data_IF_142212470147
#
_entry.id   IF_142212470147
#
_cell.length_a   1.000
_cell.length_b   1.000
_cell.length_c   1.000
_cell.angle_alpha   90.00
_cell.angle_beta   90.00
_cell.angle_gamma   90.00
#
_symmetry.space_group_name_H-M   'P 1'
#
loop_
_entity.id
_entity.type
_entity.pdbx_description
1 polymer ?
#
# COMPACT_ATOMS: atom_id res chain seq x y z
N UNK A 1 -29.29 -15.78 36.35
CA UNK A 1 -29.94 -15.11 35.46
C UNK A 1 -28.49 -14.82 34.53
N UNK A 2 -28.31 -16.17 33.41
CA UNK A 2 -27.75 -15.56 32.49
C UNK A 2 -28.31 -14.47 31.19
N UNK A 3 -26.96 -13.67 30.72
CA UNK A 3 -27.51 -12.53 29.60
C UNK A 3 -26.33 -12.27 28.96
N UNK A 4 -26.58 -12.07 28.05
CA UNK A 4 -25.58 -11.05 26.65
C UNK A 4 -24.41 -11.84 26.12
N UNK A 5 -24.08 -12.95 25.49
CA UNK A 5 -23.60 -13.07 24.48
C UNK A 5 -23.90 -12.33 23.43
N UNK A 6 -23.67 -11.13 23.08
CA UNK A 6 -23.26 -10.26 21.52
C UNK A 6 -22.45 -10.53 20.86
N UNK A 7 -22.42 -11.44 20.20
CA UNK A 7 -21.46 -12.04 19.12
C UNK A 7 -21.13 -10.92 17.94
N UNK A 8 -21.05 -9.56 18.03
CA UNK A 8 -20.81 -9.04 16.81
C UNK A 8 -19.75 -9.32 15.74
N UNK A 9 -19.93 -10.30 15.05
CA UNK A 9 -19.80 -11.28 14.05
C UNK A 9 -18.51 -9.61 12.92
N UNK A 10 -17.23 -9.92 13.37
CA UNK A 10 -16.82 -9.59 12.13
C UNK A 10 -16.46 -10.29 10.67
N UNK A 11 -16.91 -9.32 10.19
CA UNK A 11 -17.83 -10.30 8.48
C UNK A 11 -16.43 -9.84 8.20
N UNK A 12 -15.65 -11.05 7.91
CA UNK A 12 -14.43 -11.19 7.33
C UNK A 12 -14.71 -10.83 5.43
N UNK A 13 -14.66 -10.18 5.05
CA UNK A 13 -14.45 -9.89 3.63
C UNK A 13 -13.95 -11.28 3.02
N UNK A 14 -14.57 -12.17 2.61
CA UNK A 14 -14.30 -13.44 2.11
C UNK A 14 -14.36 -12.93 0.85
N UNK A 15 -12.72 -12.67 0.20
CA UNK A 15 -12.01 -12.06 -0.88
C UNK A 15 -12.72 -14.07 -1.94
N UNK A 16 -13.17 -13.30 -2.58
CA UNK A 16 -13.85 -15.02 -3.78
C UNK A 16 -12.64 -15.42 -4.03
N UNK A 17 -12.52 -16.39 -4.16
CA UNK A 17 -11.36 -17.27 -5.35
C UNK A 17 -11.32 -16.84 -6.04
N UNK A 18 -10.09 -15.94 -6.50
CA UNK A 18 -10.13 -16.18 -8.69
C UNK A 18 -9.50 -17.96 -8.60
N UNK A 19 -9.41 -18.12 -9.46
CA UNK A 19 -9.34 -19.51 -9.80
C UNK A 19 -7.63 -19.47 -9.89
N UNK A 20 -6.82 -20.70 -9.31
CA UNK A 20 -5.78 -20.70 -8.38
C UNK A 20 -5.06 -20.53 -9.88
N UNK A 21 -5.25 -20.80 -11.42
CA UNK A 21 -4.56 -21.24 -12.54
C UNK A 21 -4.03 -19.35 -12.94
N UNK A 22 -5.34 -19.04 -12.60
CA UNK A 22 -5.21 -17.21 -12.92
C UNK A 22 -4.32 -16.81 -12.06
N UNK A 23 -4.60 -16.52 -11.01
CA UNK A 23 -3.39 -15.66 -9.93
C UNK A 23 -1.92 -16.38 -10.10
N UNK A 24 -1.95 -17.53 -10.66
CA UNK A 24 -0.62 -18.19 -10.96
C UNK A 24 -0.08 -17.44 -12.13
N UNK A 25 -0.64 -16.97 -13.32
CA UNK A 25 -0.46 -16.42 -14.64
C UNK A 25 -0.13 -15.08 -14.22
N UNK A 26 -1.11 -14.75 -13.61
CA UNK A 26 -1.09 -13.19 -13.35
C UNK A 26 0.45 -12.30 -12.68
N UNK A 27 0.55 -13.80 -11.64
CA UNK A 27 1.99 -12.98 -10.61
C UNK A 27 2.95 -13.58 -11.66
N UNK A 28 2.95 -14.40 -12.50
CA UNK A 28 4.14 -14.62 -13.75
C UNK A 28 3.92 -13.84 -14.59
N UNK A 29 3.21 -13.11 -15.40
CA UNK A 29 3.26 -11.52 -15.73
C UNK A 29 3.57 -10.25 -15.06
N UNK A 30 3.42 -10.20 -13.79
CA UNK A 30 4.05 -9.12 -13.08
C UNK A 30 5.59 -9.23 -12.87
N UNK A 31 5.97 -10.57 -12.35
CA UNK A 31 7.04 -11.16 -12.45
C UNK A 31 8.22 -10.51 -13.89
N UNK A 32 7.45 -10.93 -14.74
CA UNK A 32 8.61 -10.89 -16.14
C UNK A 32 8.45 -9.25 -16.59
N UNK A 33 7.33 -8.33 -15.77
CA UNK A 33 7.00 -7.09 -16.51
C UNK A 33 8.29 -6.28 -15.05
N UNK A 34 8.31 -6.82 -13.84
CA UNK A 34 9.35 -6.30 -13.55
C UNK A 34 10.11 -6.29 -13.19
N UNK A 35 10.83 -8.02 -13.84
CA UNK A 35 11.81 -8.18 -14.62
C UNK A 35 12.59 -7.40 -15.79
N UNK A 36 11.57 -7.03 -16.79
CA UNK A 36 12.07 -6.37 -17.77
C UNK A 36 12.74 -4.79 -17.15
N UNK A 37 11.32 -3.99 -16.58
CA UNK A 37 10.87 -2.32 -16.23
C UNK A 37 11.65 -2.14 -14.98
N UNK A 38 11.91 -3.36 -14.22
CA UNK A 38 12.82 -2.48 -13.08
C UNK A 38 11.73 -2.61 -11.96
N UNK A 39 12.10 -1.70 -11.00
CA UNK A 39 11.18 -1.98 -9.57
C UNK A 39 9.99 -1.41 -9.52
N UNK A 40 9.09 -1.81 -8.50
CA UNK A 40 7.70 -0.76 -8.26
C UNK A 40 8.06 0.30 -7.54
N UNK A 41 7.15 1.27 -8.15
CA UNK A 41 6.95 2.33 -7.70
C UNK A 41 7.06 2.90 -6.08
N UNK A 42 6.08 1.59 -5.25
CA UNK A 42 6.61 1.57 -3.92
C UNK A 42 8.09 0.87 -3.13
N UNK A 43 8.94 -0.12 -3.84
CA UNK A 43 9.91 -0.63 -4.08
C UNK A 43 11.08 0.95 -3.89
N UNK A 44 11.00 1.34 -5.01
CA UNK A 44 11.68 2.80 -5.48
C UNK A 44 11.55 3.60 -4.28
N UNK A 45 10.41 3.56 -3.67
CA UNK A 45 10.23 5.14 -2.50
C UNK A 45 10.68 4.34 -1.27
N UNK A 46 10.97 2.93 -1.35
CA UNK A 46 11.23 3.16 -0.01
C UNK A 46 10.72 2.02 0.48
N UNK A 47 9.52 1.74 0.19
CA UNK A 47 8.43 1.17 1.12
C UNK A 47 8.18 -0.27 1.06
N UNK A 48 8.66 -0.89 1.84
CA UNK A 48 8.20 -2.44 2.25
C UNK A 48 6.68 -2.69 2.49
N UNK A 49 6.29 -2.97 0.88
CA UNK A 49 4.84 -3.36 1.08
C UNK A 49 4.32 -4.51 2.13
N UNK A 50 3.75 -3.98 3.41
CA UNK A 50 3.11 -5.09 3.97
C UNK A 50 2.18 -4.57 4.43
N UNK A 51 0.65 -5.81 4.48
CA UNK A 51 -0.58 -5.34 4.37
C UNK A 51 -0.79 -4.80 6.33
N UNK A 52 -0.13 -3.71 6.01
CA UNK A 52 -0.53 -3.26 7.63
C UNK A 52 -0.45 -1.53 7.40
N UNK A 53 -0.89 -0.99 8.48
CA UNK A 53 -1.69 0.71 8.34
C UNK A 53 -0.19 1.45 7.81
N UNK A 54 0.98 1.51 8.34
CA UNK A 54 1.83 2.55 8.33
C UNK A 54 2.44 2.37 6.90
N UNK A 55 2.98 1.02 6.43
CA UNK A 55 3.07 0.61 4.89
C UNK A 55 1.98 1.14 3.72
N UNK A 56 0.82 0.61 3.81
CA UNK A 56 -0.40 1.00 2.79
C UNK A 56 -0.47 2.64 3.14
N UNK A 57 -0.47 3.44 4.55
CA UNK A 57 -0.33 4.71 4.34
C UNK A 57 0.34 5.62 3.44
N UNK A 58 1.78 4.89 3.11
CA UNK A 58 2.92 5.45 2.95
C UNK A 58 2.72 5.12 1.39
N UNK A 59 1.99 4.50 0.64
CA UNK A 59 2.13 3.55 -0.58
C UNK A 59 0.47 4.72 -0.72
N UNK A 60 -0.36 4.92 -0.13
CA UNK A 60 -1.55 5.82 -0.55
C UNK A 60 -0.91 7.63 -0.97
N UNK A 61 0.10 7.66 0.39
CA UNK A 61 0.53 9.23 -0.38
C UNK A 61 1.61 9.52 -1.37
N UNK A 62 2.42 8.29 -1.37
CA UNK A 62 2.89 8.31 -2.82
C UNK A 62 1.90 8.02 -4.43
N UNK A 63 0.52 6.97 -3.87
CA UNK A 63 -0.15 7.52 -5.07
C UNK A 63 -0.55 9.11 -5.29
N UNK A 64 -1.13 9.63 -4.28
CA UNK A 64 -1.79 11.13 -4.53
C UNK A 64 -0.64 11.59 -5.41
N UNK A 65 0.66 11.83 -4.90
CA UNK A 65 1.42 12.38 -5.16
C UNK A 65 1.73 12.39 -6.72
N UNK A 66 1.70 11.02 -6.70
CA UNK A 66 1.84 10.60 -8.62
C UNK A 66 0.39 10.78 -9.54
N UNK A 67 -0.34 11.26 -8.55
CA UNK A 67 -1.17 11.80 -9.24
C UNK A 67 -1.63 13.34 -9.50
N UNK A 68 -0.34 14.10 -9.11
CA UNK A 68 -0.58 15.53 -8.50
C UNK A 68 0.36 16.38 -9.73
N UNK A 69 -0.10 15.81 -11.03
CA UNK A 69 0.59 16.32 -12.16
C UNK A 69 2.12 17.05 -12.04
N UNK A 70 3.23 16.07 -11.46
CA UNK A 70 4.09 16.14 -11.04
C UNK A 70 4.94 14.76 -11.81
N UNK A 71 5.92 15.08 -11.97
CA UNK A 71 6.82 13.71 -12.37
C UNK A 71 7.26 12.52 -11.43
N UNK A 72 6.87 11.74 -12.25
CA UNK A 72 6.81 10.61 -11.57
C UNK A 72 8.04 10.04 -10.84
N UNK A 73 9.02 10.42 -11.03
CA UNK A 73 10.54 11.04 -10.28
C UNK A 73 10.28 11.66 -9.35
N UNK A 74 9.76 12.64 -9.55
CA UNK A 74 9.73 13.71 -8.20
C UNK A 74 8.54 13.26 -7.50
N UNK A 75 7.47 12.91 -7.48
CA UNK A 75 6.72 12.27 -6.65
C UNK A 75 7.05 10.80 -5.74
N UNK A 76 8.07 9.89 -6.47
CA UNK A 76 8.83 8.92 -5.46
C UNK A 76 9.68 9.18 -4.69
N UNK A 77 10.64 10.26 -4.70
CA UNK A 77 11.22 11.54 -4.48
C UNK A 77 10.47 11.93 -3.09
N UNK A 78 9.63 12.61 -3.07
CA UNK A 78 9.00 13.51 -2.14
C UNK A 78 7.97 11.93 -1.21
N UNK A 79 7.71 11.24 -1.86
CA UNK A 79 7.14 10.87 -0.56
C UNK A 79 8.11 9.63 0.12
N UNK A 80 9.47 9.63 -0.59
CA UNK A 80 10.27 8.95 0.48
C UNK A 80 10.92 10.04 1.51
N UNK A 81 11.30 10.79 0.70
CA UNK A 81 11.59 12.47 2.03
C UNK A 81 10.70 12.34 2.87
N UNK A 82 9.62 12.58 2.53
CA UNK A 82 8.05 12.68 3.85
C UNK A 82 8.37 11.09 4.45
N UNK A 83 8.58 10.38 4.38
CA UNK A 83 9.05 9.05 4.70
C UNK A 83 10.38 9.07 6.13
N UNK A 84 11.23 9.73 5.47
CA UNK A 84 12.45 9.93 6.14
C UNK A 84 12.18 11.19 6.98
N UNK A 85 12.05 12.25 6.38
CA UNK A 85 11.01 13.06 7.37
C UNK A 85 10.34 12.53 8.91
N UNK A 86 9.79 11.53 9.18
CA UNK A 86 9.04 10.67 10.18
C UNK A 86 7.23 10.81 9.94
N UNK A 87 6.97 11.43 8.56
CA UNK A 87 5.60 11.46 8.43
C UNK A 87 5.22 10.48 7.44
N UNK A 88 5.04 9.29 8.43
CA UNK A 88 5.20 7.59 8.22
C UNK A 88 3.33 7.60 8.65
N UNK A 89 2.95 7.93 8.68
CA UNK A 89 1.20 7.85 9.35
C UNK A 89 0.56 9.11 9.21
N UNK A 90 -0.95 9.19 9.11
CA UNK A 90 -1.90 9.71 9.29
C UNK A 90 -1.95 11.08 10.31
N UNK A 91 -1.69 10.49 11.70
CA UNK A 91 -1.15 11.66 12.75
C UNK A 91 0.34 12.71 12.77
N UNK A 92 1.00 11.72 12.06
CA UNK A 92 2.55 12.68 12.34
C UNK A 92 2.02 13.95 11.14
N UNK A 93 1.83 13.18 9.73
CA UNK A 93 1.26 14.04 8.64
C UNK A 93 0.53 15.18 8.97
N UNK A 94 -0.36 14.85 9.76
CA UNK A 94 -1.70 16.05 10.33
C UNK A 94 -1.17 17.10 11.38
N UNK A 95 0.17 16.70 11.94
CA UNK A 95 0.52 17.58 13.19
C UNK A 95 1.82 18.14 12.70
N UNK A 96 2.39 18.13 11.35
CA UNK A 96 3.16 18.97 10.57
C UNK A 96 3.12 19.99 10.17
N UNK A 97 4.14 21.40 11.08
CA UNK A 97 3.30 22.85 10.38
C UNK A 97 3.59 22.84 8.80
#
# INVERSE_FOLDING_TARGET
MRDGRDRRGRRGRRSRPVSAGTRSREAEIVRDLVAEHGETFAHEAGIPLKDTPQPLYRLLVLAVLLSARIRGSVAVAAARELSEAGLRDPRSMASAD
#
